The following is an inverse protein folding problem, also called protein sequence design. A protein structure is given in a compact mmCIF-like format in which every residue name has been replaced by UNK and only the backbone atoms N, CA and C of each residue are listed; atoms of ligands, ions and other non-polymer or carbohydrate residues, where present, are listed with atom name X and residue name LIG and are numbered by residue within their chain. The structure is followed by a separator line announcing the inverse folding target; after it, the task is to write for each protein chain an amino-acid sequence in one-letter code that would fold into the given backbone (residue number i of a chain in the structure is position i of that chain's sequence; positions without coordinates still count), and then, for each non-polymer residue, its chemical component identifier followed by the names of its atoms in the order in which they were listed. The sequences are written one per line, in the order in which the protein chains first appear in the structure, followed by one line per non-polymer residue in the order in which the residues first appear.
data_IF_738602190766
#
_entry.id   IF_738602190766
#
_cell.length_a   1.000
_cell.length_b   1.000
_cell.length_c   1.000
_cell.angle_alpha   90.00
_cell.angle_beta   90.00
_cell.angle_gamma   90.00
#
_symmetry.space_group_name_H-M   'P 1'
#
loop_
_entity.id
_entity.type
_entity.pdbx_description
1 polymer ?
#
# COMPACT_ATOMS: atom_id res chain seq x y z
N UNK A 1 -24.95 5.09 46.32
CA UNK A 1 -23.68 4.23 46.33
C UNK A 1 -24.00 3.58 44.62
N UNK A 2 -24.99 3.32 44.01
CA UNK A 2 -24.91 2.44 42.89
C UNK A 2 -24.70 3.70 41.61
N UNK A 3 -25.13 4.93 41.65
CA UNK A 3 -24.97 5.54 40.78
C UNK A 3 -24.00 6.15 40.44
N UNK A 4 -23.23 6.09 41.58
CA UNK A 4 -21.73 6.60 41.93
C UNK A 4 -20.51 5.28 41.01
N UNK A 5 -20.82 4.11 40.82
CA UNK A 5 -20.47 3.06 40.80
C UNK A 5 -20.78 3.23 39.19
N UNK A 6 -21.89 3.01 38.45
CA UNK A 6 -21.67 3.35 37.55
C UNK A 6 -21.42 4.45 36.29
N UNK A 7 -21.11 5.30 37.13
CA UNK A 7 -20.38 6.63 36.65
C UNK A 7 -18.69 6.19 36.30
N UNK A 8 -18.29 5.89 37.52
CA UNK A 8 -16.91 5.35 37.51
C UNK A 8 -16.48 3.70 36.63
N UNK A 9 -17.80 2.82 36.88
CA UNK A 9 -17.60 2.14 35.45
C UNK A 9 -17.36 2.68 34.02
N UNK A 10 -18.53 3.69 34.10
CA UNK A 10 -18.54 4.06 32.17
C UNK A 10 -17.58 4.77 32.37
N UNK A 11 -16.86 5.88 32.98
CA UNK A 11 -15.81 6.30 32.50
C UNK A 11 -14.51 6.08 32.89
N UNK A 12 -14.13 4.68 33.71
CA UNK A 12 -13.28 3.64 33.34
C UNK A 12 -13.23 3.08 32.29
N UNK A 13 -14.54 2.50 31.60
CA UNK A 13 -14.65 2.20 30.08
C UNK A 13 -14.28 3.07 29.08
N UNK A 14 -14.75 4.58 28.80
CA UNK A 14 -14.39 5.37 28.52
C UNK A 14 -12.69 5.60 28.11
N UNK A 15 -12.39 5.46 29.23
CA UNK A 15 -10.53 6.11 29.46
C UNK A 15 -9.88 5.00 29.02
N UNK A 16 -10.38 3.43 29.50
CA UNK A 16 -9.86 2.07 28.62
C UNK A 16 -10.01 2.82 26.93
N UNK A 17 -10.99 2.79 26.72
CA UNK A 17 -11.23 2.75 24.98
C UNK A 17 -10.45 3.74 24.08
N UNK A 18 -10.86 5.41 25.33
CA UNK A 18 -9.53 6.18 24.77
C UNK A 18 -8.01 5.87 24.95
N UNK A 19 -7.75 5.38 25.47
CA UNK A 19 -6.32 4.85 25.93
C UNK A 19 -5.83 3.45 24.85
N UNK A 20 -7.35 2.56 24.08
CA UNK A 20 -6.59 1.72 23.33
C UNK A 20 -7.09 1.99 21.88
N UNK A 21 -7.35 3.26 21.71
CA UNK A 21 -7.45 3.93 20.37
C UNK A 21 -6.82 4.90 19.76
N UNK A 22 -5.30 4.81 20.42
CA UNK A 22 -4.57 5.64 20.06
C UNK A 22 -3.65 5.14 19.39
N UNK A 23 -2.59 5.67 18.42
CA UNK A 23 -1.13 5.80 17.97
C UNK A 23 -0.18 6.67 18.41
N UNK A 24 0.80 5.74 18.76
CA UNK A 24 2.30 6.55 19.14
C UNK A 24 3.07 6.77 17.74
N UNK A 25 3.40 7.72 17.28
CA UNK A 25 4.27 7.83 15.70
C UNK A 25 5.36 7.84 16.04
N UNK A 26 6.07 8.08 15.16
CA UNK A 26 7.93 7.72 14.85
C UNK A 26 8.48 9.14 15.66
N UNK A 27 7.60 10.35 15.13
CA UNK A 27 8.02 11.61 16.46
C UNK A 27 7.37 11.87 17.70
N UNK A 28 6.71 11.04 17.89
CA UNK A 28 6.52 10.68 19.48
C UNK A 28 5.59 11.47 19.66
N UNK A 29 4.47 11.69 19.05
CA UNK A 29 2.91 12.21 18.89
C UNK A 29 2.28 11.08 18.97
N UNK A 30 0.69 11.33 19.56
CA UNK A 30 0.07 10.35 20.21
C UNK A 30 -1.49 10.35 19.83
N UNK A 31 -1.75 10.12 18.67
CA UNK A 31 -3.04 10.49 17.83
C UNK A 31 -4.15 9.45 18.11
N UNK A 32 -5.32 9.88 17.55
CA UNK A 32 -6.66 9.26 17.90
C UNK A 32 -6.21 8.64 16.88
N UNK A 33 -6.66 7.05 16.61
CA UNK A 33 -6.66 6.27 15.87
C UNK A 33 -7.48 5.75 14.51
N UNK A 34 -8.69 6.57 15.05
CA UNK A 34 -10.22 6.74 14.08
C UNK A 34 -9.98 7.89 13.48
N UNK A 35 -9.38 9.15 13.99
CA UNK A 35 -8.93 10.11 12.75
C UNK A 35 -7.89 10.05 12.49
N UNK A 36 -6.61 9.46 12.50
CA UNK A 36 -5.47 9.06 11.56
C UNK A 36 -5.99 8.03 10.60
N UNK A 37 -7.25 6.87 10.72
CA UNK A 37 -7.75 6.41 9.67
C UNK A 37 -8.62 7.10 8.53
N UNK A 38 -9.17 8.08 8.73
CA UNK A 38 -9.85 8.98 8.39
C UNK A 38 -9.60 9.83 7.31
N UNK A 39 -8.20 10.23 8.09
CA UNK A 39 -6.97 11.05 6.92
C UNK A 39 -6.44 10.78 6.24
N UNK A 40 -5.84 9.03 7.03
CA UNK A 40 -4.80 8.21 5.64
C UNK A 40 -6.19 8.23 4.46
N UNK A 41 -7.31 8.89 4.06
CA UNK A 41 -8.08 8.82 2.82
C UNK A 41 -7.16 9.63 1.58
N UNK A 42 -6.73 10.66 2.23
CA UNK A 42 -6.04 12.09 1.71
C UNK A 42 -4.13 11.29 1.38
N UNK A 43 -3.88 11.43 0.32
CA UNK A 43 -2.79 10.74 -0.21
C UNK A 43 -1.71 11.55 0.36
N UNK A 44 -1.34 13.22 0.67
CA UNK A 44 -0.89 14.08 1.13
C UNK A 44 -0.73 13.66 2.60
N UNK A 45 -1.35 13.72 3.49
CA UNK A 45 -1.17 12.81 4.48
C UNK A 45 -0.80 11.70 4.61
N UNK A 46 -1.61 10.41 3.51
CA UNK A 46 -0.95 9.24 3.97
C UNK A 46 0.58 9.10 3.52
N UNK A 47 1.74 10.09 2.33
CA UNK A 47 2.70 10.15 1.84
C UNK A 47 3.45 10.64 2.28
N UNK A 48 2.87 12.02 2.98
CA UNK A 48 3.56 13.32 3.13
C UNK A 48 3.56 13.11 4.96
N UNK A 49 2.64 13.31 5.98
CA UNK A 49 3.05 13.27 6.85
C UNK A 49 3.23 11.68 7.97
N UNK A 50 2.42 10.80 7.38
CA UNK A 50 2.60 9.93 7.68
C UNK A 50 3.78 9.21 7.35
N UNK A 51 4.19 9.35 6.08
CA UNK A 51 5.10 9.02 5.14
C UNK A 51 7.10 8.89 5.77
N UNK A 52 6.63 10.11 6.83
CA UNK A 52 7.68 10.23 7.55
C UNK A 52 7.67 9.71 9.11
N UNK A 53 6.49 9.31 9.96
CA UNK A 53 5.82 9.20 11.06
C UNK A 53 5.37 7.63 11.36
N UNK A 54 5.15 7.03 10.43
CA UNK A 54 4.79 5.65 10.02
C UNK A 54 5.25 4.57 9.02
N UNK A 55 5.95 3.86 9.98
CA UNK A 55 6.84 2.68 8.32
C UNK A 55 5.62 2.13 7.89
N UNK A 56 6.18 1.74 7.13
CA UNK A 56 5.51 0.94 5.26
C UNK A 56 6.66 -0.24 5.05
N UNK A 57 5.72 -0.99 3.99
CA UNK A 57 6.63 -2.03 3.53
C UNK A 57 7.62 -1.72 2.53
N UNK A 58 7.55 -0.30 1.82
CA UNK A 58 8.49 0.40 1.35
C UNK A 58 9.77 0.50 1.99
N UNK A 59 9.28 1.37 3.46
CA UNK A 59 10.07 1.77 4.94
C UNK A 59 11.24 1.18 4.75
N UNK A 60 10.61 -0.75 5.27
CA UNK A 60 11.45 -1.87 5.48
C UNK A 60 12.10 -2.04 4.47
N UNK A 61 11.68 -2.39 2.97
CA UNK A 61 12.77 -2.48 1.70
C UNK A 61 14.07 -1.29 1.77
N UNK A 62 13.47 -0.11 2.21
CA UNK A 62 14.83 0.75 1.77
C UNK A 62 15.55 0.63 3.09
N UNK A 63 15.13 0.57 3.97
CA UNK A 63 15.96 0.47 5.64
C UNK A 63 16.74 -1.33 5.70
N UNK A 64 16.46 -1.94 5.13
CA UNK A 64 16.99 -3.22 4.84
C UNK A 64 18.16 -2.99 3.58
N UNK A 65 18.07 -2.41 2.95
CA UNK A 65 18.85 -1.63 1.68
C UNK A 65 20.19 -0.98 2.17
N UNK A 66 19.58 0.03 2.69
CA UNK A 66 20.53 1.16 3.26
C UNK A 66 19.89 2.29 4.31
N UNK A 67 20.04 2.29 5.57
CA UNK A 67 19.78 3.25 6.54
C UNK A 67 19.60 4.53 5.92
N UNK A 68 20.71 5.34 5.47
CA UNK A 68 21.08 6.17 4.83
C UNK A 68 19.91 6.64 3.82
N UNK A 69 19.94 5.32 2.65
CA UNK A 69 18.91 5.28 1.63
C UNK A 69 17.69 5.92 1.96
N UNK A 70 16.98 5.14 3.08
CA UNK A 70 15.76 5.43 3.55
C UNK A 70 15.59 6.69 4.28
N UNK A 71 16.52 7.43 5.43
CA UNK A 71 16.59 8.65 5.44
C UNK A 71 16.44 9.83 4.48
N UNK A 72 17.61 9.70 3.27
CA UNK A 72 17.89 10.42 2.01
C UNK A 72 15.91 10.44 1.41
N UNK A 73 15.75 9.16 1.10
CA UNK A 73 14.25 9.21 0.60
C UNK A 73 12.68 10.03 1.08
N UNK A 74 13.21 9.29 2.43
CA UNK A 74 12.20 10.46 3.49
C UNK A 74 12.22 11.92 3.33
N UNK A 75 12.78 12.24 3.24
CA UNK A 75 13.42 13.71 3.02
C UNK A 75 13.36 14.58 1.83
N UNK A 76 13.65 13.84 0.49
CA UNK A 76 13.70 14.13 -0.72
C UNK A 76 12.78 13.66 -1.82
N UNK A 77 12.35 12.18 -0.83
CA UNK A 77 11.38 11.79 -2.27
C UNK A 77 12.21 10.61 -3.26
N UNK A 78 11.10 9.69 -3.24
CA UNK A 78 11.46 8.87 -4.66
C UNK A 78 11.80 9.59 -5.81
N UNK A 79 12.76 9.15 -6.73
CA UNK A 79 12.43 9.59 -7.98
C UNK A 79 11.69 7.83 -8.59
N UNK A 80 10.40 8.98 -9.19
CA UNK A 80 9.25 8.37 -10.49
C UNK A 80 9.96 7.19 -11.39
N UNK A 81 10.04 6.09 -11.35
CA UNK A 81 10.46 5.24 -12.44
C UNK A 81 9.13 4.44 -13.65
N UNK A 82 9.72 4.40 -14.74
CA UNK A 82 8.43 4.12 -15.84
C UNK A 82 7.25 3.11 -15.34
N UNK A 83 8.31 2.07 -14.50
CA UNK A 83 7.66 0.67 -14.11
C UNK A 83 6.46 1.46 -12.44
N UNK A 84 7.15 1.70 -12.04
CA UNK A 84 6.32 2.76 -10.82
C UNK A 84 4.72 3.26 -11.27
N UNK A 85 5.26 4.34 -12.38
CA UNK A 85 4.01 5.08 -12.93
C UNK A 85 3.01 4.34 -14.08
N UNK A 86 3.74 2.83 -14.33
CA UNK A 86 2.84 2.10 -15.20
C UNK A 86 2.16 1.30 -14.25
N UNK A 87 2.72 0.89 -12.72
CA UNK A 87 1.86 -0.02 -12.19
C UNK A 87 0.69 0.91 -11.45
N UNK A 88 1.45 2.51 -10.97
CA UNK A 88 -0.01 3.39 -10.62
C UNK A 88 -1.38 3.69 -11.40
N UNK A 89 -1.09 3.75 -12.74
CA UNK A 89 -1.77 4.34 -13.56
C UNK A 89 -3.12 2.91 -13.53
N UNK A 90 -2.11 1.57 -13.53
CA UNK A 90 -3.10 0.29 -13.74
C UNK A 90 -3.95 0.10 -12.63
N UNK A 91 -3.39 0.92 -11.33
CA UNK A 91 -4.08 0.20 -9.70
C UNK A 91 -5.43 1.32 -10.18
N UNK A 92 -4.58 3.06 -9.98
CA UNK A 92 -6.13 4.22 -10.35
C UNK A 92 -6.88 2.95 -11.20
N UNK A 93 -6.87 2.77 -12.28
CA UNK A 93 -7.78 2.58 -13.11
C UNK A 93 -8.84 1.22 -12.60
N UNK A 94 -8.39 0.38 -11.86
CA UNK A 94 -9.03 -0.80 -11.35
C UNK A 94 -9.83 -0.22 -9.88
N UNK A 95 -8.66 0.12 -9.06
CA UNK A 95 -9.11 0.20 -7.69
C UNK A 95 -10.24 1.41 -7.10
N UNK A 96 -9.22 2.81 -8.25
CA UNK A 96 -10.00 4.19 -7.95
C UNK A 96 -10.53 4.74 -9.19
N UNK A 97 -11.25 4.44 -10.12
CA UNK A 97 -11.59 4.84 -11.44
C UNK A 97 -11.82 6.14 -11.18
N UNK A 98 -12.80 6.77 -10.46
CA UNK A 98 -13.40 8.00 -10.17
C UNK A 98 -12.03 8.81 -10.40
N UNK A 99 -10.75 8.42 -9.96
CA UNK A 99 -9.62 9.74 -9.69
C UNK A 99 -9.07 9.81 -11.32
N UNK A 100 -9.37 8.91 -12.04
CA UNK A 100 -9.13 8.73 -13.53
C UNK A 100 -9.65 10.42 -14.13
N UNK A 101 -10.45 10.78 -14.03
CA UNK A 101 -10.92 12.53 -13.99
C UNK A 101 -9.74 13.21 -13.75
N UNK A 102 -9.37 13.41 -12.95
CA UNK A 102 -8.03 14.17 -12.31
C UNK A 102 -6.72 13.77 -12.84
N UNK A 103 -6.53 13.00 -13.94
CA UNK A 103 -5.29 12.40 -14.16
C UNK A 103 -5.15 13.22 -15.92
N UNK A 104 -4.17 14.06 -15.98
CA UNK A 104 -4.19 14.62 -17.56
C UNK A 104 -3.02 13.90 -18.76
N UNK A 105 -4.19 13.37 -19.76
CA UNK A 105 -3.26 12.25 -20.55
C UNK A 105 -2.49 13.62 -21.76
N UNK A 106 -1.53 13.30 -22.19
CA UNK A 106 -0.91 13.96 -23.57
C UNK A 106 -0.72 13.28 -24.60
N UNK A 107 -1.31 13.61 -25.72
CA UNK A 107 -0.53 13.33 -26.94
C UNK A 107 0.09 13.55 -27.39
N UNK A 108 1.18 12.77 -26.91
CA UNK A 108 2.74 13.12 -27.31
C UNK A 108 3.68 11.43 -27.51
N UNK A 109 4.68 11.30 -28.45
CA UNK A 109 5.69 10.54 -28.17
C UNK A 109 6.76 10.45 -27.69
N UNK A 110 6.81 11.71 -26.67
CA UNK A 110 8.17 11.74 -25.41
C UNK A 110 7.54 12.96 -24.48
N UNK A 111 7.71 12.48 -23.52
CA UNK A 111 7.79 12.96 -22.08
C UNK A 111 8.69 14.68 -21.97
N UNK A 112 9.60 14.72 -22.97
CA UNK A 112 10.40 15.90 -23.52
C UNK A 112 9.93 16.84 -24.17
N UNK A 113 8.91 16.68 -24.46
CA UNK A 113 8.14 17.59 -25.42
C UNK A 113 7.45 18.24 -24.49
N UNK A 114 7.63 19.66 -25.11
CA UNK A 114 7.18 21.30 -24.76
C UNK A 114 5.99 20.83 -24.21
N UNK A 115 4.74 20.22 -24.81
CA UNK A 115 3.18 20.01 -24.03
C UNK A 115 3.18 19.08 -22.90
N UNK A 116 4.11 18.06 -23.26
CA UNK A 116 4.02 17.28 -21.48
C UNK A 116 4.95 18.30 -20.42
N UNK A 117 5.63 19.09 -20.87
CA UNK A 117 6.44 19.96 -19.80
C UNK A 117 5.65 21.04 -19.43
N UNK A 118 5.12 21.27 -20.25
CA UNK A 118 3.58 22.66 -19.59
C UNK A 118 2.61 21.94 -19.10
N UNK A 119 1.58 20.97 -19.36
CA UNK A 119 1.24 20.02 -18.83
C UNK A 119 1.58 19.54 -17.11
N UNK A 120 2.75 19.45 -17.61
CA UNK A 120 3.15 18.92 -15.84
C UNK A 120 3.60 20.34 -14.63
N UNK A 121 3.63 21.42 -15.14
CA UNK A 121 3.72 22.58 -14.71
C UNK A 121 2.59 22.98 -13.95
N UNK A 122 1.38 22.22 -14.58
CA UNK A 122 -0.26 22.95 -13.93
C UNK A 122 -0.91 21.70 -13.16
N UNK A 123 -0.52 20.16 -13.27
CA UNK A 123 -0.72 18.98 -13.01
C UNK A 123 0.23 17.97 -12.48
N UNK A 124 -0.35 17.63 -11.26
CA UNK A 124 0.62 16.78 -10.64
C UNK A 124 0.37 15.12 -11.43
N UNK A 125 -0.70 14.91 -11.84
CA UNK A 125 -0.48 13.48 -12.44
C UNK A 125 -0.82 13.50 -13.70
N UNK A 126 0.20 13.57 -14.38
CA UNK A 126 0.45 13.62 -16.04
C UNK A 126 1.00 12.25 -16.91
N UNK A 127 0.24 11.75 -17.61
CA UNK A 127 0.36 10.46 -18.29
C UNK A 127 0.31 11.07 -20.13
N UNK A 128 1.70 10.10 -20.92
CA UNK A 128 1.15 10.05 -22.09
C UNK A 128 -0.45 9.30 -22.54
N UNK A 129 -0.82 9.66 -23.97
CA UNK A 129 -1.96 8.52 -24.35
C UNK A 129 -1.25 7.29 -24.44
N UNK A 130 0.06 6.70 -24.73
CA UNK A 130 0.42 5.79 -24.53
C UNK A 130 0.55 4.69 -23.47
N UNK A 131 0.53 5.71 -22.22
CA UNK A 131 0.42 5.06 -20.90
C UNK A 131 -0.64 4.80 -20.61
N UNK A 132 -2.08 5.93 -20.85
CA UNK A 132 -3.05 5.12 -20.79
C UNK A 132 -3.64 4.13 -21.80
N UNK A 133 -3.47 3.85 -22.80
CA UNK A 133 -4.21 2.70 -23.48
C UNK A 133 -3.26 1.23 -23.20
N UNK A 134 -1.63 1.70 -22.29
CA UNK A 134 -1.21 0.57 -22.44
C UNK A 134 -1.76 -0.19 -20.78
N UNK A 135 -2.24 0.94 -19.95
CA UNK A 135 -3.11 0.64 -18.70
C UNK A 135 -4.06 0.07 -19.13
N UNK A 136 -5.08 0.72 -20.24
CA UNK A 136 -6.64 0.29 -20.42
C UNK A 136 -6.42 -1.01 -20.47
N UNK A 137 -5.75 -1.61 -22.03
CA UNK A 137 -5.29 -3.12 -22.14
C UNK A 137 -5.18 -3.41 -20.92
N UNK A 138 -4.41 -3.46 -20.07
CA UNK A 138 -4.01 -4.31 -18.99
C UNK A 138 -5.68 -4.29 -17.67
N UNK A 139 -6.44 -3.40 -17.77
CA UNK A 139 -7.51 -3.52 -16.88
C UNK A 139 -8.41 -4.56 -17.62
N UNK A 140 -8.49 -4.06 -19.18
CA UNK A 140 -9.42 -4.75 -20.08
C UNK A 140 -9.40 -6.35 -20.10
N UNK A 141 -7.80 -6.69 -20.07
CA UNK A 141 -7.55 -7.94 -19.80
C UNK A 141 -8.14 -8.92 -18.43
N UNK A 142 -7.69 -7.99 -17.66
CA UNK A 142 -8.08 -8.52 -16.11
C UNK A 142 -9.33 -8.68 -15.76
N UNK A 143 -10.56 -7.61 -16.27
CA UNK A 143 -11.52 -7.48 -16.06
C UNK A 143 -12.68 -8.93 -16.74
N UNK A 144 -11.95 -9.35 -17.82
CA UNK A 144 -12.38 -10.33 -18.33
C UNK A 144 -12.14 -11.88 -17.85
N UNK A 145 -11.18 -11.50 -16.97
CA UNK A 145 -10.68 -12.80 -16.63
C UNK A 145 -11.44 -13.31 -15.31
N UNK A 146 -12.67 -14.67 -15.13
CA UNK A 146 -13.18 -14.49 -14.45
C UNK A 146 -13.51 -14.67 -12.76
N UNK A 147 -11.88 -15.37 -12.65
CA UNK A 147 -11.03 -16.03 -11.72
C UNK A 147 -10.90 -13.90 -10.93
N UNK A 148 -10.37 -13.56 -11.36
CA UNK A 148 -9.93 -12.19 -11.14
C UNK A 148 -10.95 -11.18 -10.97
N UNK A 149 -12.27 -11.38 -11.79
CA UNK A 149 -13.42 -10.60 -11.17
C UNK A 149 -13.89 -10.95 -9.97
N UNK A 150 -13.76 -12.27 -9.93
CA UNK A 150 -14.16 -13.04 -8.96
C UNK A 150 -13.71 -12.43 -7.76
N UNK A 151 -12.48 -12.34 -7.23
CA UNK A 151 -11.09 -11.55 -6.32
C UNK A 151 -11.93 -10.35 -5.97
N UNK A 152 -12.03 -9.38 -7.38
CA UNK A 152 -12.29 -7.66 -6.65
C UNK A 152 -13.92 -7.76 -6.59
N UNK A 153 -15.16 -8.75 -6.72
CA UNK A 153 -16.18 -8.12 -6.35
C UNK A 153 -16.39 -8.95 -4.66
N UNK A 154 -17.32 -8.31 -4.04
CA UNK A 154 -17.60 -7.98 -2.96
C UNK A 154 -16.62 -7.66 -1.80
N UNK A 155 -15.62 -6.56 -2.35
CA UNK A 155 -14.85 -6.04 -1.89
C UNK A 155 -14.48 -4.49 -0.95
N UNK A 156 -13.78 -4.38 -1.06
CA UNK A 156 -13.08 -2.57 -0.63
C UNK A 156 -12.30 -2.57 -0.85
N UNK A 157 -11.68 -1.18 -1.58
CA UNK A 157 -10.77 -0.93 -2.39
C UNK A 157 -9.59 -0.02 -1.67
N UNK A 158 -8.29 0.04 -1.64
CA UNK A 158 -7.47 1.12 -1.31
C UNK A 158 -7.85 1.25 0.37
N UNK A 159 -7.99 0.30 1.29
CA UNK A 159 -8.05 0.78 2.22
C UNK A 159 -7.29 0.85 3.30
N UNK A 160 -7.22 1.83 3.86
CA UNK A 160 -5.68 1.93 4.84
C UNK A 160 -6.12 1.78 6.30
N UNK A 161 -4.94 1.31 6.58
CA UNK A 161 -4.49 0.47 7.99
C UNK A 161 -3.62 1.39 9.05
N UNK A 162 -3.30 1.76 10.08
CA UNK A 162 -2.48 2.10 10.62
C UNK A 162 -2.59 0.94 11.84
N UNK A 163 -1.32 0.47 12.72
CA UNK A 163 -1.26 -0.15 13.73
C UNK A 163 0.02 -0.52 14.45
N UNK A 164 0.42 -0.45 15.83
CA UNK A 164 1.62 -1.22 16.13
C UNK A 164 2.01 -2.45 15.62
N UNK A 165 3.14 -2.64 15.24
CA UNK A 165 3.28 -3.92 15.00
C UNK A 165 4.91 -4.00 15.58
N UNK A 166 5.00 -4.79 17.14
CA UNK A 166 6.36 -5.10 18.02
C UNK A 166 6.59 -3.41 18.55
N UNK A 167 5.85 -2.64 18.86
CA UNK A 167 6.20 -1.37 19.52
C UNK A 167 6.69 -0.53 18.61
N UNK A 168 6.10 -0.02 16.86
CA UNK A 168 6.19 0.41 16.10
C UNK A 168 5.20 0.71 15.15
N UNK A 169 4.66 2.10 14.96
CA UNK A 169 3.47 2.55 14.31
C UNK A 169 4.24 2.10 12.63
N UNK A 170 3.32 1.18 12.33
CA UNK A 170 3.22 0.74 10.47
C UNK A 170 1.78 1.39 9.98
N UNK A 171 1.87 1.61 8.86
CA UNK A 171 0.58 1.93 8.16
C UNK A 171 0.49 1.33 6.58
N UNK A 172 -0.27 1.01 5.92
CA UNK A 172 -0.69 0.22 5.10
C UNK A 172 -2.06 0.46 4.15
N UNK A 173 -1.99 0.37 3.06
CA UNK A 173 -3.43 0.49 2.13
C UNK A 173 -3.42 -0.90 1.31
N UNK A 174 -4.25 -1.42 1.84
CA UNK A 174 -4.75 -3.09 1.10
C UNK A 174 -5.31 -2.45 -0.16
N UNK A 175 -4.71 -3.14 -1.24
CA UNK A 175 -5.42 -2.87 -2.57
C UNK A 175 -6.78 -3.36 -2.79
N UNK A 176 -6.83 -4.54 -2.07
CA UNK A 176 -8.27 -4.94 -2.05
C UNK A 176 -8.59 -6.01 -0.77
N UNK A 177 -9.55 -5.26 -0.29
CA UNK A 177 -10.01 -6.19 1.15
C UNK A 177 -11.26 -6.86 0.44
N UNK A 178 -11.34 -8.13 0.98
CA UNK A 178 -12.66 -8.77 1.00
C UNK A 178 -13.89 -8.62 2.24
N UNK A 179 -14.73 -8.44 1.89
CA UNK A 179 -15.52 -8.33 2.72
C UNK A 179 -15.87 -9.64 3.86
N UNK A 180 -15.67 -11.09 3.16
CA UNK A 180 -15.42 -11.90 4.05
C UNK A 180 -13.97 -12.52 4.82
N UNK A 181 -13.62 -11.70 4.64
CA UNK A 181 -11.99 -11.34 5.29
C UNK A 181 -10.87 -11.96 4.50
N UNK A 182 -9.83 -11.60 4.56
CA UNK A 182 -8.88 -11.83 2.90
C UNK A 182 -8.10 -10.48 2.05
N UNK A 183 -7.10 -10.60 1.70
CA UNK A 183 -6.41 -9.40 1.10
C UNK A 183 -6.01 -9.76 0.18
N UNK A 184 -6.27 -9.00 -1.36
CA UNK A 184 -5.40 -9.31 -2.93
C UNK A 184 -4.73 -8.37 -3.04
N UNK A 185 -3.47 -8.58 -3.43
CA UNK A 185 -3.16 -6.93 -4.02
C UNK A 185 -2.38 -7.56 -5.17
N UNK A 186 -2.41 -6.36 -6.45
CA UNK A 186 -2.84 -6.37 -7.45
C UNK A 186 -0.93 -6.02 -7.92
N UNK A 187 -0.57 -6.96 -8.41
CA UNK A 187 0.69 -6.39 -9.23
C UNK A 187 0.78 -6.89 -10.87
N UNK A 188 1.38 -5.62 -11.68
CA UNK A 188 1.96 -5.81 -12.79
C UNK A 188 2.94 -6.50 -13.06
N UNK A 189 3.20 -7.47 -13.54
CA UNK A 189 4.53 -8.53 -14.16
C UNK A 189 5.14 -8.16 -15.36
N UNK A 190 6.35 -9.10 -15.62
CA UNK A 190 6.29 -9.37 -17.13
C UNK A 190 6.65 -10.75 -17.41
N UNK A 191 6.38 -11.80 -16.66
CA UNK A 191 6.38 -13.07 -16.15
C UNK A 191 5.70 -13.20 -15.14
N UNK A 192 4.40 -13.49 -15.74
CA UNK A 192 3.51 -13.69 -14.34
C UNK A 192 3.68 -15.35 -13.84
N UNK A 193 4.45 -16.52 -14.84
CA UNK A 193 4.54 -17.93 -14.42
C UNK A 193 5.58 -17.76 -13.45
N UNK A 194 6.15 -17.03 -13.52
CA UNK A 194 7.67 -16.84 -12.51
C UNK A 194 7.81 -15.70 -11.93
N UNK A 195 6.10 -15.25 -11.34
CA UNK A 195 6.06 -14.21 -10.60
C UNK A 195 6.85 -14.45 -9.12
N UNK A 196 6.80 -15.77 -8.22
CA UNK A 196 7.31 -15.47 -6.98
C UNK A 196 9.09 -15.25 -7.22
N UNK A 197 9.65 -14.96 -8.47
CA UNK A 197 11.06 -14.36 -8.53
C UNK A 197 11.23 -13.04 -8.04
N UNK A 198 9.95 -12.34 -8.78
CA UNK A 198 9.64 -11.11 -8.52
C UNK A 198 9.13 -10.31 -7.67
N UNK A 199 8.57 -11.52 -6.93
CA UNK A 199 8.21 -11.19 -5.36
C UNK A 199 9.08 -11.19 -4.28
N UNK A 200 10.28 -12.21 -4.62
CA UNK A 200 11.35 -12.42 -3.96
C UNK A 200 11.89 -10.87 -3.81
N UNK A 201 12.51 -10.69 -5.18
CA UNK A 201 13.35 -10.17 -5.68
C UNK A 201 12.99 -8.11 -5.17
N UNK A 202 11.49 -8.62 -4.99
CA UNK A 202 10.93 -6.93 -4.60
C UNK A 202 10.65 -6.88 -2.97
N UNK A 203 10.87 -8.28 -2.39
CA UNK A 203 10.70 -8.23 -0.79
C UNK A 203 9.40 -8.27 -0.65
N UNK A 204 8.26 -8.54 -1.53
CA UNK A 204 6.89 -8.76 -0.87
C UNK A 204 6.45 -9.45 -0.12
N UNK A 205 7.19 -10.31 0.04
CA UNK A 205 6.83 -11.03 2.08
C UNK A 205 7.07 -9.95 3.06
N UNK A 206 7.79 -8.59 3.12
CA UNK A 206 7.76 -7.73 4.06
C UNK A 206 5.83 -7.06 4.57
N UNK A 207 5.23 -6.95 3.08
CA UNK A 207 4.11 -6.30 2.48
C UNK A 207 3.21 -7.41 3.20
N UNK A 208 3.45 -8.48 2.81
CA UNK A 208 2.30 -9.81 3.17
C UNK A 208 2.34 -9.81 4.71
N UNK A 209 3.64 -9.73 5.37
CA UNK A 209 3.79 -9.87 7.13
C UNK A 209 3.51 -8.44 7.59
N UNK A 210 3.19 -7.10 7.06
CA UNK A 210 2.63 -6.14 7.61
C UNK A 210 1.25 -6.11 7.23
N UNK A 211 0.85 -6.39 6.46
CA UNK A 211 -0.99 -6.53 5.90
C UNK A 211 -1.56 -7.67 6.86
N UNK A 212 -0.71 -8.48 7.23
CA UNK A 212 -1.64 -9.26 7.41
C UNK A 212 -1.48 -9.15 9.32
N UNK A 213 -0.48 -8.32 9.90
CA UNK A 213 -0.72 -7.88 10.84
C UNK A 213 -1.45 -6.40 11.09
N UNK A 214 -1.68 -5.93 10.28
CA UNK A 214 -2.44 -4.57 9.89
C UNK A 214 -3.77 -4.84 10.47
N UNK A 215 -4.35 -5.81 9.08
CA UNK A 215 -6.00 -6.15 8.93
C UNK A 215 -6.15 -7.32 9.95
N UNK A 216 -5.21 -7.54 10.78
CA UNK A 216 -5.41 -9.16 11.17
C UNK A 216 -5.98 -10.77 10.17
N UNK A 217 -5.67 -10.45 9.25
CA UNK A 217 -5.66 -11.44 8.18
C UNK A 217 -4.48 -12.36 8.38
N UNK A 218 -5.11 -14.38 8.33
CA UNK A 218 -4.09 -15.13 8.12
C UNK A 218 -3.33 -15.11 6.40
N UNK A 219 -2.33 -15.38 6.66
CA UNK A 219 -1.33 -15.51 5.41
C UNK A 219 -1.80 -16.17 4.37
N UNK A 220 -3.07 -17.20 4.93
CA UNK A 220 -3.45 -17.97 3.72
C UNK A 220 -4.56 -17.33 3.24
N UNK A 221 -4.97 -16.47 3.62
CA UNK A 221 -6.06 -15.21 2.58
C UNK A 221 -5.66 -14.31 2.63
N UNK A 222 -4.26 -14.24 2.32
CA UNK A 222 -3.52 -12.98 1.47
C UNK A 222 -3.21 -13.41 -0.18
N UNK A 223 -3.69 -12.98 -0.97
CA UNK A 223 -3.38 -13.50 -2.49
C UNK A 223 -2.40 -12.11 -3.27
N UNK A 224 -1.95 -12.75 -4.45
CA UNK A 224 -1.34 -11.84 -5.62
C UNK A 224 -2.60 -12.13 -5.90
N UNK A 225 -3.06 -11.19 -7.53
CA UNK A 225 -3.57 -11.14 -8.19
C UNK A 225 -2.70 -10.38 -9.45
N UNK A 226 -2.19 -11.16 -10.59
CA UNK A 226 -1.11 -10.78 -10.97
C UNK A 226 -1.39 -10.22 -12.64
N UNK A 227 -1.02 -9.30 -13.39
CA UNK A 227 -1.29 -9.57 -14.57
C UNK A 227 0.42 -9.35 -15.58
N UNK A 228 0.20 -10.03 -16.75
CA UNK A 228 1.72 -9.95 -17.19
C UNK A 228 1.30 -8.70 -18.53
N UNK A 229 2.84 -7.81 -18.58
CA UNK A 229 2.64 -6.65 -18.86
C UNK A 229 2.79 -7.07 -20.91
N UNK A 230 3.24 -8.32 -21.16
CA UNK A 230 3.66 -8.66 -22.28
C UNK A 230 2.16 -9.36 -23.09
N UNK A 231 2.16 -10.82 -22.60
CA UNK A 231 1.52 -11.43 -22.71
C UNK A 231 -0.63 -11.03 -22.35
N UNK A 232 -0.69 -10.39 -21.32
CA UNK A 232 -1.90 -10.24 -20.52
C UNK A 232 -2.69 -11.18 -19.97
N UNK A 233 -1.68 -12.41 -19.50
CA UNK A 233 -1.80 -13.71 -18.77
C UNK A 233 -2.41 -12.91 -17.19
N UNK A 234 -3.16 -13.47 -16.94
CA UNK A 234 -3.52 -13.36 -15.22
C UNK A 234 -3.25 -14.72 -14.51
N UNK A 235 -2.65 -14.31 -13.56
CA UNK A 235 -2.45 -15.67 -12.39
C UNK A 235 -2.76 -15.15 -11.27
N UNK A 236 -2.97 -15.97 -10.00
CA UNK A 236 -3.43 -15.43 -9.01
C UNK A 236 -2.40 -17.07 -8.12
N UNK A 237 -1.81 -15.72 -7.03
CA UNK A 237 -0.52 -16.96 -6.72
C UNK A 237 -1.18 -16.58 -4.96
N UNK A 238 -0.88 -17.83 -3.97
CA UNK A 238 -0.98 -18.05 -2.62
C UNK A 238 0.35 -17.28 -2.20
N UNK A 239 0.55 -17.35 -0.76
CA UNK A 239 1.40 -17.04 -0.15
C UNK A 239 1.80 -18.22 0.73
N UNK A 240 2.86 -18.87 0.86
CA UNK A 240 3.42 -19.88 1.98
C UNK A 240 3.49 -19.06 2.53
N UNK A 241 3.37 -20.22 4.00
CA UNK A 241 3.99 -19.41 5.05
C UNK A 241 5.57 -19.53 4.83
N UNK A 242 6.19 -20.22 4.73
CA UNK A 242 7.91 -20.09 4.49
C UNK A 242 7.68 -18.53 4.25
N UNK A 243 7.44 -18.04 2.97
CA UNK A 243 7.20 -16.45 2.19
C UNK A 243 6.75 -15.59 3.59
N UNK A 244 5.85 -15.83 4.07
CA UNK A 244 5.17 -15.24 5.68
C UNK A 244 6.13 -14.73 6.59
N UNK A 245 7.03 -16.24 7.20
CA UNK A 245 7.92 -15.96 8.28
C UNK A 245 9.14 -15.62 7.36
N UNK A 246 9.65 -15.44 6.01
CA UNK A 246 10.45 -14.66 5.69
C UNK A 246 10.62 -12.95 5.91
N UNK A 247 9.10 -12.61 5.46
CA UNK A 247 8.65 -10.92 5.76
C UNK A 247 8.83 -10.90 7.23
N UNK A 248 8.43 -11.90 8.63
CA UNK A 248 8.42 -11.56 9.95
C UNK A 248 9.84 -11.11 10.46
N UNK A 249 10.58 -12.13 9.69
CA UNK A 249 12.16 -12.34 10.28
C UNK A 249 12.71 -10.99 9.75
N UNK A 250 12.95 -10.59 8.21
CA UNK A 250 12.89 -9.21 7.45
C UNK A 250 12.68 -7.99 8.46
N UNK A 251 11.27 -7.71 8.91
CA UNK A 251 11.00 -6.53 9.34
C UNK A 251 11.21 -6.96 10.81
N UNK A 252 11.60 -7.46 11.52
CA UNK A 252 12.24 -7.95 12.77
C UNK A 252 13.81 -7.30 12.44
N UNK A 253 14.31 -7.92 11.67
CA UNK A 253 15.89 -7.17 11.17
C UNK A 253 16.06 -5.96 10.66
N UNK A 254 15.12 -5.17 10.22
CA UNK A 254 14.71 -3.49 9.84
C UNK A 254 14.98 -2.74 10.96
N UNK A 255 14.55 -3.46 11.75
CA UNK A 255 14.19 -2.52 12.99
C UNK A 255 15.65 -2.40 14.37
N UNK A 256 16.52 -3.36 13.91
CA UNK A 256 17.43 -3.39 14.51
C UNK A 256 18.80 -2.33 13.95
N UNK A 257 18.66 -2.06 13.23
CA UNK A 257 19.50 -1.23 11.90
C UNK A 257 19.23 0.30 12.42
N UNK A 258 17.82 0.74 12.86
CA UNK A 258 17.02 1.98 13.21
C UNK A 258 17.63 2.42 14.75
N UNK A 259 17.80 1.63 15.69
CA UNK A 259 18.87 1.95 17.14
C UNK A 259 19.69 1.88 17.26
N UNK A 260 21.10 1.63 15.99
CA UNK A 260 22.08 1.81 15.83
C UNK A 260 22.50 2.68 14.66
N UNK A 261 21.95 3.75 14.76
CA UNK A 261 22.53 4.64 13.44
C UNK A 261 24.32 4.82 13.45
#
# INVERSE_FOLDING_TARGET
NNLHMKYLSNYLKIKIKLMTNTIKLLDGSIENKDEVLKDMIDDDYYYGYLGKNALSSSSIKLLLDSAKTYLYITKYGQKETQPLRDGQLFHTMILEPEKINDIVFVDVQSKNSKAYKDAKKFHDQVFTMKEKNDAERLCDALLRNEEALGMLNKSQFEVPMISNINGYPFRGKADVLKNAGGIVDLKTTIDVKNFYKSADAYKYYNQVYIYCQLFNVDYKDFKFLCIDKKNLDVGVWDVSEQFYLKGEASVMAARRSEMHP
#
